data_IF_062108183690
#
_entry.id   IF_062108183690
#
_cell.length_a   1.000
_cell.length_b   1.000
_cell.length_c   1.000
_cell.angle_alpha   90.00
_cell.angle_beta   90.00
_cell.angle_gamma   90.00
#
_symmetry.space_group_name_H-M   'P 1'
#
loop_
_entity.id
_entity.type
_entity.pdbx_description
1 polymer ?
#
# COMPACT_ATOMS: atom_id res chain seq x y z
N UNK A 1 28.54 0.10 13.40
CA UNK A 1 27.02 -0.28 12.69
C UNK A 1 26.08 0.44 12.70
N UNK A 2 25.32 1.13 11.58
CA UNK A 2 24.41 1.95 11.98
C UNK A 2 22.97 1.31 11.65
N UNK A 3 22.40 1.69 12.96
CA UNK A 3 21.35 0.73 13.05
C UNK A 3 19.47 0.92 11.97
N UNK A 4 19.72 -0.24 11.70
CA UNK A 4 18.54 -0.32 10.55
C UNK A 4 17.15 0.20 11.52
N UNK A 5 16.96 1.61 10.35
CA UNK A 5 15.46 1.86 11.12
C UNK A 5 14.14 1.46 9.73
N UNK A 6 13.22 1.55 10.42
CA UNK A 6 11.76 1.79 9.58
C UNK A 6 11.72 3.31 9.16
N UNK A 7 11.41 3.82 8.27
CA UNK A 7 10.81 5.01 7.12
C UNK A 7 9.30 4.64 6.34
N UNK A 8 8.84 5.37 6.92
CA UNK A 8 7.76 5.59 6.04
C UNK A 8 7.55 6.99 5.43
N UNK A 9 7.53 6.80 4.14
CA UNK A 9 7.03 7.84 3.25
C UNK A 9 5.24 8.00 2.81
N UNK A 10 5.10 9.42 3.00
CA UNK A 10 3.73 9.34 3.42
C UNK A 10 3.51 10.36 2.24
N UNK A 11 2.95 10.04 1.20
CA UNK A 11 2.47 10.52 -0.19
C UNK A 11 1.38 11.43 -0.20
N UNK A 12 0.17 11.01 0.75
CA UNK A 12 -0.62 12.09 1.27
C UNK A 12 -1.38 12.24 2.44
N UNK A 13 -1.55 13.14 3.03
CA UNK A 13 -1.75 13.67 4.33
C UNK A 13 -3.00 13.28 4.86
N UNK A 14 -3.66 12.77 4.44
CA UNK A 14 -4.53 12.16 5.04
C UNK A 14 -4.72 10.55 5.03
N UNK A 15 -3.30 9.79 4.65
CA UNK A 15 -3.17 8.63 4.64
C UNK A 15 -1.97 8.42 5.41
N UNK A 16 -2.14 7.89 6.55
CA UNK A 16 -1.12 7.67 7.27
C UNK A 16 -0.77 6.19 7.75
N UNK A 17 0.18 6.05 8.61
CA UNK A 17 0.48 4.62 9.38
C UNK A 17 -0.96 4.29 10.14
N UNK A 18 -1.90 4.46 10.38
CA UNK A 18 -3.04 4.04 11.15
C UNK A 18 -2.32 2.91 12.02
N UNK A 19 -2.99 1.54 11.95
CA UNK A 19 -2.93 0.27 12.75
C UNK A 19 -1.22 0.10 12.82
N UNK A 20 -0.63 0.85 12.04
CA UNK A 20 0.97 0.30 11.47
C UNK A 20 1.58 1.39 12.23
N UNK A 21 1.21 2.58 12.91
CA UNK A 21 2.23 3.58 13.62
C UNK A 21 2.28 2.39 14.37
N UNK A 22 3.78 2.62 14.62
CA UNK A 22 4.39 2.66 15.97
C UNK A 22 5.75 3.97 16.49
N UNK A 23 6.40 3.99 17.51
CA UNK A 23 7.41 4.69 17.80
C UNK A 23 9.26 4.46 17.12
N UNK A 24 8.88 3.50 16.64
CA UNK A 24 9.90 3.31 15.56
C UNK A 24 10.37 3.10 14.50
N UNK A 25 9.39 3.91 13.89
CA UNK A 25 8.90 4.65 12.56
C UNK A 25 8.86 5.71 12.31
N UNK A 26 9.91 6.20 11.36
CA UNK A 26 10.47 7.46 11.32
C UNK A 26 9.73 8.00 9.93
N UNK A 27 8.43 8.76 9.86
CA UNK A 27 7.54 9.57 9.22
C UNK A 27 8.49 10.82 8.61
N UNK A 28 8.15 10.80 6.63
CA UNK A 28 8.63 11.79 5.95
C UNK A 28 8.13 11.87 4.86
N UNK A 29 7.17 13.16 4.25
CA UNK A 29 6.80 13.27 3.13
C UNK A 29 7.36 13.35 2.04
N UNK A 30 6.94 13.01 1.14
CA UNK A 30 7.40 12.20 -0.14
C UNK A 30 8.09 13.44 -0.81
N UNK A 31 7.07 14.88 -0.99
CA UNK A 31 7.34 16.40 -1.53
C UNK A 31 8.10 16.94 -0.87
N UNK A 32 8.74 16.38 0.07
CA UNK A 32 9.88 17.40 1.36
C UNK A 32 11.28 16.78 1.47
N UNK A 33 11.22 15.19 1.19
CA UNK A 33 12.36 14.45 0.75
C UNK A 33 13.17 14.39 0.68
N UNK A 34 14.71 14.42 0.56
CA UNK A 34 15.68 14.27 -0.22
C UNK A 34 16.05 13.22 -0.30
N UNK A 35 15.36 12.84 -1.50
CA UNK A 35 16.03 11.30 -2.03
C UNK A 35 17.37 10.67 -2.28
N UNK A 36 18.20 11.47 -2.26
CA UNK A 36 19.20 11.40 -2.52
C UNK A 36 20.50 11.01 -1.02
N UNK A 37 19.21 11.47 -0.25
CA UNK A 37 20.13 11.26 1.37
C UNK A 37 19.45 10.15 2.44
N UNK A 38 18.81 9.75 1.73
CA UNK A 38 18.07 8.26 1.79
C UNK A 38 19.05 7.32 1.86
N UNK A 39 19.67 6.29 3.25
CA UNK A 39 20.40 5.03 2.97
C UNK A 39 19.40 4.04 2.95
N UNK A 40 20.48 3.29 1.48
CA UNK A 40 19.81 1.83 1.46
C UNK A 40 20.00 0.82 2.50
N UNK A 41 20.28 1.12 3.34
CA UNK A 41 20.29 0.20 4.36
C UNK A 41 18.85 0.36 5.55
N UNK A 42 18.41 1.11 5.58
CA UNK A 42 16.80 0.91 5.96
C UNK A 42 16.01 0.41 5.57
N UNK A 43 14.94 0.24 6.33
CA UNK A 43 13.28 -0.48 5.60
C UNK A 43 12.48 0.76 4.86
N UNK A 44 11.92 0.70 4.19
CA UNK A 44 10.85 1.41 3.65
C UNK A 44 9.71 0.88 3.50
N UNK A 45 8.51 2.04 4.01
CA UNK A 45 7.16 1.48 3.91
C UNK A 45 6.77 3.33 2.95
N UNK A 46 6.26 2.67 1.61
CA UNK A 46 5.33 3.80 1.08
C UNK A 46 4.01 4.05 0.78
N UNK A 47 3.59 4.07 1.73
CA UNK A 47 2.08 4.52 2.02
C UNK A 47 1.08 5.05 0.65
N UNK A 48 0.09 5.21 0.73
CA UNK A 48 -1.24 4.82 -0.14
C UNK A 48 -1.16 6.79 -0.78
N UNK A 49 -2.16 6.97 -1.27
CA UNK A 49 -2.89 8.32 -1.55
C UNK A 49 -3.82 8.41 -2.77
N UNK A 50 -4.80 9.35 -2.51
CA UNK A 50 -5.45 9.85 -3.70
C UNK A 50 -4.90 9.76 -4.97
N UNK A 51 -3.76 10.40 -5.34
CA UNK A 51 -3.11 10.45 -7.11
C UNK A 51 -2.73 9.26 -7.31
N UNK A 52 -2.91 8.82 -8.75
CA UNK A 52 -1.98 8.03 -9.55
C UNK A 52 -0.87 7.99 -9.82
N UNK A 53 -0.49 6.80 -9.71
CA UNK A 53 1.49 7.03 -10.15
C UNK A 53 1.54 7.50 -11.22
N UNK A 54 0.63 7.63 -12.19
CA UNK A 54 1.01 8.61 -13.20
C UNK A 54 1.32 9.84 -13.71
N UNK A 55 0.12 10.33 -12.64
CA UNK A 55 -0.11 11.76 -12.38
C UNK A 55 1.58 12.79 -12.12
N UNK A 56 2.37 12.45 -12.64
CA UNK A 56 3.81 13.46 -12.41
C UNK A 56 3.57 14.59 -12.80
N UNK A 57 2.87 15.23 -13.82
CA UNK A 57 2.38 16.43 -13.98
C UNK A 57 2.13 17.14 -12.85
N UNK A 58 1.03 16.78 -12.29
CA UNK A 58 0.46 17.35 -11.43
C UNK A 58 1.30 17.18 -9.84
N UNK A 59 1.89 16.24 -9.73
CA UNK A 59 2.31 15.65 -8.42
C UNK A 59 3.96 14.83 -8.89
N UNK A 60 4.83 16.33 -9.01
CA UNK A 60 6.31 15.93 -9.65
C UNK A 60 7.17 14.74 -9.01
N UNK A 61 7.09 14.68 -7.21
CA UNK A 61 7.87 14.27 -6.42
C UNK A 61 7.25 12.98 -7.07
N UNK A 62 6.29 12.43 -7.32
CA UNK A 62 6.23 11.02 -7.24
C UNK A 62 7.19 10.39 -8.89
N UNK A 63 8.05 11.40 -9.82
CA UNK A 63 8.94 11.13 -10.43
C UNK A 63 10.13 10.66 -10.02
N UNK A 64 10.54 11.39 -9.03
CA UNK A 64 11.89 10.74 -8.05
C UNK A 64 11.47 9.78 -7.05
N UNK A 65 10.48 9.63 -6.77
CA UNK A 65 10.02 8.30 -6.27
C UNK A 65 10.19 7.25 -6.55
N UNK A 66 9.62 7.18 -7.64
CA UNK A 66 10.17 5.92 -8.82
C UNK A 66 11.47 5.52 -9.38
N UNK A 67 11.90 6.77 -9.50
CA UNK A 67 13.75 6.51 -10.41
C UNK A 67 13.79 5.60 -8.67
N UNK A 68 13.73 6.44 -7.28
CA UNK A 68 14.41 6.12 -6.21
C UNK A 68 14.06 4.67 -6.11
N UNK A 69 12.66 4.41 -6.28
CA UNK A 69 12.54 2.74 -5.82
C UNK A 69 12.98 2.24 -6.76
N UNK A 70 13.46 2.33 -7.94
CA UNK A 70 13.57 1.58 -8.91
C UNK A 70 15.24 1.59 -8.70
N UNK A 71 16.17 2.30 -8.18
CA UNK A 71 17.18 2.03 -7.59
C UNK A 71 17.60 1.31 -6.48
N UNK A 72 16.66 1.60 -5.48
CA UNK A 72 16.88 0.99 -4.17
C UNK A 72 16.37 -0.28 -3.96
N UNK A 73 15.38 -0.82 -4.26
CA UNK A 73 14.69 -1.92 -4.52
C UNK A 73 15.57 -3.30 -5.75
N UNK A 74 16.33 -2.61 -7.11
CA UNK A 74 17.64 -3.28 -7.90
C UNK A 74 18.93 -3.52 -6.40
N UNK A 75 18.98 -2.46 -5.59
CA UNK A 75 19.93 -3.09 -4.40
C UNK A 75 20.02 -3.71 -3.79
N UNK A 76 18.56 -4.17 -3.62
CA UNK A 76 17.66 -5.34 -2.68
C UNK A 76 17.63 -4.88 -1.05
N UNK A 77 17.21 -3.26 -1.28
CA UNK A 77 16.61 -2.59 -0.12
C UNK A 77 15.29 -3.43 0.36
N UNK A 78 14.87 -3.17 1.25
CA UNK A 78 13.84 -3.92 1.60
C UNK A 78 12.39 -2.55 1.60
N UNK A 79 11.52 -2.42 0.42
CA UNK A 79 10.25 -1.43 0.51
C UNK A 79 8.68 -2.63 0.76
N UNK A 80 7.89 -1.77 1.43
CA UNK A 80 6.86 -2.17 1.91
C UNK A 80 5.75 -1.50 0.70
N UNK A 81 4.82 -1.43 -0.17
CA UNK A 81 4.24 -0.29 -0.66
C UNK A 81 3.23 -0.92 -0.16
N UNK A 82 1.89 0.07 0.04
CA UNK A 82 0.51 -0.22 -0.02
C UNK A 82 -0.20 0.98 -0.70
N UNK A 83 -1.08 0.27 -1.41
CA UNK A 83 -2.17 0.86 -2.60
C UNK A 83 -1.47 1.69 -3.83
N UNK A 84 -1.51 3.11 -3.59
CA UNK A 84 -0.34 4.01 -4.33
C UNK A 84 0.88 3.17 -4.48
N UNK A 85 1.58 3.10 -3.21
CA UNK A 85 3.15 2.66 -2.89
C UNK A 85 3.29 1.13 -3.68
N UNK A 86 2.33 0.44 -4.06
CA UNK A 86 2.24 -0.74 -4.84
C UNK A 86 2.13 -0.35 -5.86
N UNK A 87 1.41 0.58 -6.11
CA UNK A 87 1.54 1.37 -8.04
C UNK A 87 3.16 1.71 -8.32
N UNK A 88 3.58 2.28 -7.58
CA UNK A 88 4.84 3.14 -7.55
C UNK A 88 5.82 2.02 -7.94
N UNK A 89 5.72 1.10 -6.92
CA UNK A 89 6.40 0.19 -7.18
C UNK A 89 6.99 -0.83 -8.10
N UNK A 90 5.35 -1.14 -8.74
CA UNK A 90 5.06 -2.26 -10.07
C UNK A 90 5.82 -1.12 -11.68
N UNK A 91 5.55 0.43 -11.24
CA UNK A 91 5.38 1.39 -12.41
C UNK A 91 7.07 1.52 -12.50
N UNK A 92 7.75 1.73 -11.20
CA UNK A 92 9.03 1.67 -11.39
C UNK A 92 9.90 0.61 -11.66
N UNK A 93 9.26 -0.38 -11.38
CA UNK A 93 10.12 -1.86 -11.81
C UNK A 93 9.70 -2.11 -13.22
N UNK A 94 9.26 -1.41 -14.16
CA UNK A 94 8.59 -1.94 -15.54
C UNK A 94 7.28 -2.75 -15.65
N UNK A 95 6.68 -2.50 -14.64
CA UNK A 95 4.83 -2.31 -14.50
C UNK A 95 4.23 -1.26 -15.35
N UNK A 96 3.00 -1.47 -15.03
CA UNK A 96 2.35 0.07 -15.85
C UNK A 96 0.82 0.59 -14.63
N UNK A 97 1.02 1.05 -13.85
CA UNK A 97 -0.31 1.70 -13.27
C UNK A 97 -1.04 2.59 -13.60
N UNK A 98 -2.49 2.20 -13.80
CA UNK A 98 -3.60 2.51 -14.67
C UNK A 98 -4.94 2.97 -14.48
N UNK A 99 -5.93 3.49 -14.77
CA UNK A 99 -6.68 3.76 -14.22
C UNK A 99 -7.68 2.86 -14.45
N UNK A 100 -8.45 1.91 -13.57
CA UNK A 100 -8.96 0.80 -13.48
C UNK A 100 -10.54 0.87 -14.68
N UNK A 101 -10.95 0.05 -14.95
CA UNK A 101 -12.40 -0.39 -15.78
C UNK A 101 -13.38 0.39 -14.04
N UNK A 102 -13.31 -0.14 -12.66
CA UNK A 102 -14.36 -0.03 -11.86
C UNK A 102 -13.29 -0.13 -10.46
N UNK A 103 -14.19 0.37 -9.51
CA UNK A 103 -13.54 0.49 -8.18
C UNK A 103 -13.40 -0.76 -7.98
N UNK A 104 -12.45 -1.13 -6.92
CA UNK A 104 -12.60 -2.17 -5.73
C UNK A 104 -12.86 -1.24 -4.20
N UNK A 105 -13.90 -1.78 -3.86
CA UNK A 105 -14.22 -1.41 -2.16
C UNK A 105 -14.96 -2.24 -1.57
N UNK A 106 -14.18 -2.23 -0.24
CA UNK A 106 -14.88 -2.93 0.78
C UNK A 106 -14.04 -4.01 0.88
N UNK A 107 -14.82 -4.93 1.92
CA UNK A 107 -14.01 -6.08 2.74
C UNK A 107 -14.04 -7.47 1.98
N UNK A 108 -12.95 -7.83 1.08
CA UNK A 108 -12.94 -9.25 0.06
C UNK A 108 -11.95 -10.00 0.84
N UNK A 109 -12.25 -11.35 0.47
CA UNK A 109 -10.99 -12.54 -0.18
C UNK A 109 -10.36 -11.67 -1.00
N UNK A 110 -9.23 -12.50 -0.82
CA UNK A 110 -7.96 -13.21 -1.75
C UNK A 110 -8.15 -14.12 -2.06
N UNK A 111 -8.03 -14.68 -3.63
CA UNK A 111 -7.16 -15.74 -4.57
C UNK A 111 -6.07 -15.73 -4.64
N UNK A 112 -5.24 -16.75 -4.12
CA UNK A 112 -3.83 -16.95 -3.79
C UNK A 112 -3.51 -18.14 -4.73
N UNK A 113 -2.24 -17.54 -5.49
CA UNK A 113 -1.90 -18.19 -6.55
C UNK A 113 -0.50 -19.06 -6.15
N UNK A 114 -0.29 -18.22 -4.89
CA UNK A 114 0.91 -18.86 -4.33
C UNK A 114 0.49 -18.58 -2.80
N UNK A 115 1.19 -20.34 -2.07
CA UNK A 115 1.64 -19.93 -0.62
C UNK A 115 2.50 -19.74 -0.30
N UNK A 116 2.51 -18.76 0.66
CA UNK A 116 3.79 -18.50 1.58
C UNK A 116 3.73 -18.34 2.97
N UNK A 117 4.75 -18.76 3.70
CA UNK A 117 3.86 -18.08 4.91
C UNK A 117 3.77 -17.18 5.43
N UNK A 118 4.50 -16.07 5.46
CA UNK A 118 4.60 -14.43 5.44
C UNK A 118 2.86 -14.41 4.90
N UNK A 119 2.22 -14.97 4.37
CA UNK A 119 0.76 -14.33 3.91
C UNK A 119 -0.41 -15.27 4.65
N UNK A 120 0.40 -16.58 5.29
CA UNK A 120 -0.70 -17.59 5.93
C UNK A 120 -1.99 -16.94 6.54
N UNK A 121 -1.68 -15.63 7.32
CA UNK A 121 -2.72 -15.40 7.91
C UNK A 121 -3.50 -14.71 7.60
N UNK A 122 -3.30 -14.13 6.29
CA UNK A 122 -4.71 -13.52 5.33
C UNK A 122 -5.54 -14.71 4.59
N UNK A 123 -5.26 -15.87 4.52
CA UNK A 123 -6.28 -17.41 4.15
C UNK A 123 -7.24 -17.23 4.84
N UNK A 124 -8.57 -16.99 4.66
CA UNK A 124 -9.69 -17.14 4.90
C UNK A 124 -10.20 -16.05 5.53
N UNK A 125 -9.54 -14.60 5.59
CA UNK A 125 -9.54 -13.40 6.10
C UNK A 125 -9.70 -12.70 4.75
N UNK A 126 -10.64 -11.25 5.39
CA UNK A 126 -11.01 -10.08 4.13
C UNK A 126 -10.28 -8.99 4.63
N UNK A 127 -9.61 -8.58 3.18
CA UNK A 127 -8.89 -7.25 3.13
C UNK A 127 -9.87 -6.30 2.59
N UNK A 128 -9.10 -4.99 3.77
CA UNK A 128 -9.68 -3.66 2.95
C UNK A 128 -9.04 -3.12 1.34
N UNK A 129 -9.98 -3.02 0.73
CA UNK A 129 -9.91 -2.56 -0.68
C UNK A 129 -10.56 -0.97 -0.63
N UNK A 130 -10.16 0.08 -1.12
CA UNK A 130 -10.22 1.28 -1.68
C UNK A 130 -9.68 1.52 -2.74
N UNK A 131 -9.43 1.25 -3.94
CA UNK A 131 -8.90 1.71 -4.82
C UNK A 131 -9.68 2.00 -6.52
N UNK A 132 -9.31 2.93 -7.26
CA UNK A 132 -9.70 3.00 -8.68
C UNK A 132 -8.45 2.77 -9.50
N UNK A 133 -7.43 2.81 -9.44
CA UNK A 133 -6.28 2.93 -9.85
C UNK A 133 -5.63 0.75 -9.69
N UNK A 134 -5.16 0.57 -11.06
CA UNK A 134 -4.50 -0.79 -10.55
C UNK A 134 -2.83 -0.76 -11.60
N UNK A 135 -2.44 -1.77 -11.57
CA UNK A 135 -1.09 -1.61 -12.23
C UNK A 135 -0.77 -3.54 -13.10
N UNK A 136 -0.25 -3.28 -14.13
CA UNK A 136 0.85 -4.50 -14.28
C UNK A 136 1.69 -5.17 -13.76
N UNK A 137 2.12 -6.47 -13.92
CA UNK A 137 2.55 -6.55 -12.78
C UNK A 137 4.71 -5.99 -13.11
N UNK A 138 5.74 -5.95 -13.20
CA UNK A 138 6.68 -5.90 -13.21
C UNK A 138 7.34 -7.50 -13.91
N UNK A 139 8.12 -7.49 -15.25
CA UNK A 139 8.33 -8.43 -15.38
C UNK A 139 8.88 -9.34 -14.57
N UNK A 140 9.55 -8.65 -13.16
CA UNK A 140 10.40 -10.09 -12.23
C UNK A 140 9.65 -10.18 -10.97
N UNK A 141 8.37 -9.01 -11.16
CA UNK A 141 7.35 -9.61 -9.88
C UNK A 141 6.68 -10.89 -9.87
N UNK A 142 6.80 -11.76 -8.55
CA UNK A 142 5.67 -12.84 -8.54
C UNK A 142 4.37 -12.34 -8.00
N UNK A 143 3.41 -12.78 -8.40
CA UNK A 143 2.04 -12.23 -8.31
C UNK A 143 1.57 -13.58 -6.67
N UNK A 144 1.39 -13.21 -5.63
CA UNK A 144 0.55 -13.93 -4.70
C UNK A 144 -0.84 -14.02 -4.60
N UNK A 145 -1.31 -13.06 -4.77
CA UNK A 145 -2.72 -13.07 -4.52
C UNK A 145 -3.66 -11.82 -4.97
N UNK A 146 -4.68 -12.46 -5.99
CA UNK A 146 -5.31 -11.23 -6.59
C UNK A 146 -7.12 -11.27 -6.15
N UNK A 147 -7.59 -10.14 -6.60
CA UNK A 147 -9.27 -10.16 -6.44
C UNK A 147 -9.22 -9.74 -8.03
N UNK A 148 -10.32 -8.81 -8.80
CA UNK A 148 -10.58 -9.12 -9.88
C UNK A 148 -9.25 -8.37 -10.47
N UNK A 149 -8.11 -7.75 -9.67
CA UNK A 149 -7.26 -7.73 -10.04
C UNK A 149 -5.92 -7.38 -8.90
N UNK A 150 -4.22 -7.38 -9.44
CA UNK A 150 -3.48 -7.78 -8.37
C UNK A 150 -3.55 -7.27 -7.08
N UNK A 151 -3.55 -7.62 -6.18
CA UNK A 151 -3.29 -7.47 -4.76
C UNK A 151 -1.87 -7.65 -3.87
N UNK A 152 -1.43 -8.59 -3.76
CA UNK A 152 -0.50 -8.72 -3.62
C UNK A 152 0.71 -9.12 -4.49
N UNK A 153 2.13 -8.62 -4.52
CA UNK A 153 3.14 -9.60 -5.24
C UNK A 153 4.28 -9.03 -4.55
N UNK A 154 5.32 -9.91 -4.84
CA UNK A 154 7.02 -9.59 -4.24
C UNK A 154 7.58 -9.23 -5.56
N UNK A 155 8.57 -8.33 -5.20
CA UNK A 155 9.77 -8.20 -6.27
C UNK A 155 10.90 -8.24 -5.72
N UNK A 156 12.01 -8.79 -5.76
CA UNK A 156 13.69 -8.84 -4.96
C UNK A 156 12.68 -9.05 -3.56
N UNK A 157 13.84 -8.27 -2.92
CA UNK A 157 13.35 -8.22 -1.10
C UNK A 157 11.74 -7.57 -0.85
N UNK A 158 11.26 -7.03 -1.94
CA UNK A 158 10.39 -5.75 -1.76
C UNK A 158 8.73 -6.85 -1.73
N UNK A 159 8.34 -6.20 -0.69
CA UNK A 159 6.51 -6.73 -1.04
C UNK A 159 5.53 -5.64 -1.36
N UNK A 160 4.55 -5.74 -1.98
CA UNK A 160 3.47 -4.96 -2.16
C UNK A 160 2.01 -5.24 -2.15
N UNK A 161 1.35 -4.40 -1.68
CA UNK A 161 -0.11 -4.77 -1.13
C UNK A 161 -0.91 -3.42 -2.01
N UNK A 162 -2.23 -4.04 -2.40
CA UNK A 162 -3.35 -2.81 -3.27
C UNK A 162 -4.02 -2.75 -2.30
N UNK A 163 -4.20 -3.36 -1.30
CA UNK A 163 -5.27 -3.31 -0.19
C UNK A 163 -5.05 -2.75 0.99
N UNK A 164 -5.95 -2.50 1.77
CA UNK A 164 -5.03 -1.18 3.12
C UNK A 164 -4.79 -2.01 4.33
N UNK A 165 -3.78 -2.85 4.92
CA UNK A 165 -3.94 -3.68 6.11
C UNK A 165 -3.60 -2.17 7.38
N UNK A 166 -3.33 -1.07 6.79
CA UNK A 166 -3.09 0.28 7.93
C UNK A 166 -4.79 0.87 8.35
N UNK A 167 -5.52 0.23 7.56
CA UNK A 167 -6.88 1.23 7.97
C UNK A 167 -7.40 1.02 8.87
N UNK A 168 -7.91 2.09 9.91
CA UNK A 168 -8.82 1.68 11.11
C UNK A 168 -9.93 2.85 10.82
N UNK A 169 -11.13 2.83 12.27
CA UNK A 169 -12.20 3.46 11.65
C UNK A 169 -11.89 4.77 11.53
N UNK A 170 -11.15 5.31 12.54
CA UNK A 170 -11.08 6.98 12.50
C UNK A 170 -10.33 7.19 10.65
N UNK A 171 -9.48 6.21 10.12
CA UNK A 171 -8.57 6.60 8.96
C UNK A 171 -9.65 6.49 7.55
N UNK A 172 -10.34 5.11 7.96
CA UNK A 172 -11.48 5.48 6.89
C UNK A 172 -13.23 6.42 6.88
N UNK A 173 -12.92 6.63 7.92
CA UNK A 173 -14.11 8.22 8.16
C UNK A 173 -13.25 9.31 7.82
N UNK A 174 -12.05 9.73 8.06
CA UNK A 174 -11.02 10.76 7.08
C UNK A 174 -11.15 10.76 5.77
N UNK A 175 -10.99 9.69 5.25
CA UNK A 175 -10.87 9.51 3.60
C UNK A 175 -12.41 9.63 3.63
N UNK A 176 -13.87 8.94 4.02
CA UNK A 176 -15.15 9.15 3.57
C UNK A 176 -15.52 10.61 3.18
N UNK A 177 -14.79 11.40 4.42
CA UNK A 177 -15.47 12.41 5.02
C UNK A 177 -15.41 13.85 3.36
N UNK A 178 -14.44 13.14 2.52
CA UNK A 178 -14.21 14.15 1.16
C UNK A 178 -15.96 14.24 0.36
N UNK A 179 -16.18 14.85 -0.12
CA UNK A 179 -17.09 15.25 -1.26
C UNK A 179 -16.76 14.64 -2.46
N UNK A 180 -15.70 14.30 -2.82
CA UNK A 180 -14.85 13.24 -4.05
C UNK A 180 -15.59 11.65 -3.29
N UNK A 181 -14.60 11.48 -2.57
CA UNK A 181 -15.29 10.07 -1.41
C UNK A 181 -16.87 9.44 -1.45
N UNK A 182 -17.41 10.32 -1.13
CA UNK A 182 -18.87 10.21 -1.79
C UNK A 182 -19.84 10.39 -2.38
N UNK A 183 -18.91 11.20 -3.88
CA UNK A 183 -19.71 10.70 -4.80
C UNK A 183 -19.28 9.26 -5.61
N UNK A 184 -17.90 8.97 -5.27
CA UNK A 184 -17.14 7.69 -5.87
C UNK A 184 -17.81 6.75 -5.70
N UNK A 185 -18.46 6.29 -4.13
CA UNK A 185 -19.17 5.40 -3.93
C UNK A 185 -20.90 5.36 -3.05
N UNK A 186 -21.10 6.51 -3.95
CA UNK A 186 -22.65 6.26 -3.95
C UNK A 186 -23.18 5.32 -4.10
N UNK A 187 -22.54 3.77 -4.78
CA UNK A 187 -23.42 2.84 -5.52
C UNK A 187 -23.01 1.81 -4.40
N UNK A 188 -22.14 1.61 -3.38
CA UNK A 188 -21.31 1.11 -2.61
C UNK A 188 -22.28 1.04 -1.09
N UNK A 189 -22.40 -0.12 -0.42
CA UNK A 189 -22.82 -0.23 0.80
C UNK A 189 -21.53 -0.04 1.94
N UNK A 190 -21.28 1.22 2.07
CA UNK A 190 -20.41 2.15 3.28
C UNK A 190 -20.53 1.58 4.11
N UNK A 191 -21.88 2.22 4.69
CA UNK A 191 -22.35 1.33 5.88
C UNK A 191 -22.29 0.05 6.62
N UNK A 192 -22.12 -1.04 5.38
CA UNK A 192 -22.20 -2.80 6.05
C UNK A 192 -20.31 -2.49 5.70
N UNK A 193 -19.55 -1.83 5.71
CA UNK A 193 -17.94 -1.96 5.31
C UNK A 193 -17.56 -1.57 6.61
N UNK A 194 -18.27 -0.20 7.06
CA UNK A 194 -17.67 0.45 8.53
C UNK A 194 -17.98 -0.54 9.53
N UNK A 195 -19.33 -1.26 9.46
CA UNK A 195 -19.65 -1.24 10.84
C UNK A 195 -18.48 -2.98 10.36
N UNK A 196 -18.65 -3.90 9.46
CA UNK A 196 -17.32 -4.70 9.54
C UNK A 196 -16.34 -4.47 9.96
N UNK A 197 -15.68 -3.52 9.35
CA UNK A 197 -14.40 -2.52 10.23
C UNK A 197 -14.16 -2.37 11.65
N UNK A 198 -15.69 -1.82 12.22
CA UNK A 198 -15.34 -1.98 13.36
C UNK A 198 -15.58 -3.36 14.60
N UNK A 199 -16.01 -4.26 13.50
CA UNK A 199 -16.72 -5.32 14.50
C UNK A 199 -15.52 -6.39 14.66
N UNK A 200 -13.89 -6.34 13.27
CA UNK A 200 -13.36 -7.26 13.10
C UNK A 200 -12.27 -6.63 13.84
N UNK A 201 -12.41 -5.29 13.80
CA UNK A 201 -11.05 -4.47 13.93
C UNK A 201 -10.04 -5.20 14.91
N UNK A 202 -10.11 -6.16 16.13
CA UNK A 202 -9.14 -6.87 16.93
C UNK A 202 -8.74 -7.97 16.16
N UNK A 203 -9.51 -8.85 14.81
CA UNK A 203 -9.15 -9.21 14.16
C UNK A 203 -8.43 -9.53 13.35
N UNK A 204 -8.13 -8.44 12.64
CA UNK A 204 -7.49 -7.93 11.69
C UNK A 204 -5.83 -7.65 12.38
N UNK A 205 -5.55 -7.23 13.60
CA UNK A 205 -4.39 -7.22 14.11
C UNK A 205 -3.55 -7.84 14.97
N UNK A 206 -4.43 -9.11 15.29
CA UNK A 206 -3.51 -10.15 15.71
C UNK A 206 -2.77 -11.33 15.25
N UNK A 207 -2.49 -11.06 13.88
CA UNK A 207 -1.72 -11.75 13.89
C UNK A 207 -0.10 -12.06 14.45
N UNK A 208 0.07 -12.94 14.92
CA UNK A 208 1.55 -13.29 15.57
C UNK A 208 2.69 -12.08 15.08
N UNK A 209 3.30 -11.17 16.23
CA UNK A 209 4.50 -10.97 15.45
C UNK A 209 5.53 -11.87 15.24
N UNK A 210 6.30 -11.49 14.10
CA UNK A 210 7.22 -12.92 13.50
C UNK A 210 8.21 -12.53 14.31
N UNK A 211 8.14 -12.39 15.70
CA UNK A 211 9.63 -12.07 17.30
C UNK A 211 8.97 -12.62 18.04
N UNK A 212 8.47 -14.36 17.74
CA UNK A 212 8.92 -15.38 18.86
C UNK A 212 9.47 -16.72 18.84
#
# INVERSE_FOLDING_TARGET
METIKTIAIINDPKVTLGSLSNSDIEEKYAWDVDWESLSEHHEYIILGGHMGAYEIETYPYLLKEKEWLNKVINNGTKVFGICLGAQLIADSMGGTAFLSEEIEFGFKELEFHKETEIFSGLKNSKVFLWHRDTFTLPPSAELIASTKYPQIFTIRNSIAVQFHPEVTETLFKDWYDSDISRKELVDYDVSSTLNYLITNACLLYTSPSPRD
#
